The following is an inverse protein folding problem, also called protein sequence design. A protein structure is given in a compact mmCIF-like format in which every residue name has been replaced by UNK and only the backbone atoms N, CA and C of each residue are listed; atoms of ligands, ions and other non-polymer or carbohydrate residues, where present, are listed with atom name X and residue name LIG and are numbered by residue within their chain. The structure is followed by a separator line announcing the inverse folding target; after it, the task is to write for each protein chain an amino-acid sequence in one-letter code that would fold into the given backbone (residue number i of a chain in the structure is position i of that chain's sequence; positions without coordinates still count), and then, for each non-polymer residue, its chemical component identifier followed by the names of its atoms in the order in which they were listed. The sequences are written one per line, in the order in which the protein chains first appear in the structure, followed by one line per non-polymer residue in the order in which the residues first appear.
data_IF_963793913043
#
_entry.id   IF_963793913043
#
_cell.length_a   1.000
_cell.length_b   1.000
_cell.length_c   1.000
_cell.angle_alpha   90.00
_cell.angle_beta   90.00
_cell.angle_gamma   90.00
#
_symmetry.space_group_name_H-M   'P 1'
#
loop_
_entity.id
_entity.type
_entity.pdbx_description
1 polymer ?
#
# COMPACT_ATOMS: atom_id res chain seq x y z
N UNK A 1 -24.28 -0.25 -1.11
CA UNK A 1 -23.88 -0.59 0.37
C UNK A 1 -22.69 0.70 0.11
N UNK A 2 -22.19 1.26 1.47
CA UNK A 2 -20.87 1.53 1.93
C UNK A 2 -19.77 0.61 2.08
N UNK A 3 -18.92 1.19 2.10
CA UNK A 3 -17.41 0.69 2.04
C UNK A 3 -16.71 2.01 2.51
N UNK A 4 -15.33 1.30 3.84
CA UNK A 4 -14.12 2.28 4.39
C UNK A 4 -12.72 1.96 3.11
N UNK A 5 -12.09 2.86 3.13
CA UNK A 5 -10.76 2.35 2.58
C UNK A 5 -9.83 3.13 3.65
N UNK A 6 -9.02 1.95 3.59
CA UNK A 6 -7.92 2.40 4.22
C UNK A 6 -6.46 2.09 3.34
N UNK A 7 -5.97 3.79 3.64
CA UNK A 7 -4.63 4.21 2.54
C UNK A 7 -3.99 3.95 3.72
N UNK A 8 -2.41 3.44 3.28
CA UNK A 8 -1.15 4.10 4.03
C UNK A 8 -0.25 4.75 2.72
N UNK A 9 0.00 5.66 3.05
CA UNK A 9 0.95 6.53 2.17
C UNK A 9 2.00 6.50 3.06
N UNK A 10 3.25 7.08 2.13
CA UNK A 10 4.43 7.39 2.58
C UNK A 10 4.70 8.93 2.34
N UNK A 11 5.41 9.95 3.07
CA UNK A 11 5.43 11.18 3.43
C UNK A 11 4.81 12.67 2.47
N UNK A 12 5.38 11.84 1.01
CA UNK A 12 5.20 12.34 0.07
C UNK A 12 3.79 12.44 -0.29
N UNK A 13 2.71 11.32 0.38
CA UNK A 13 1.36 10.88 0.04
C UNK A 13 1.67 9.42 -1.06
N UNK A 14 2.67 9.47 -1.52
CA UNK A 14 2.66 7.99 -1.89
C UNK A 14 1.43 6.65 -1.46
N UNK A 15 0.72 6.21 -2.37
CA UNK A 15 -0.07 5.10 -1.71
C UNK A 15 1.09 4.09 -1.32
N UNK A 16 1.13 3.39 -0.14
CA UNK A 16 2.10 2.03 -0.12
C UNK A 16 1.34 0.76 -0.03
N UNK A 17 -0.08 0.80 0.64
CA UNK A 17 -0.86 -0.43 0.52
C UNK A 17 -2.41 0.25 0.41
N UNK A 18 -3.35 0.08 0.29
CA UNK A 18 -5.11 -0.28 0.09
C UNK A 18 -5.95 -1.23 0.53
N UNK A 19 -6.23 -1.37 1.59
CA UNK A 19 -7.89 -2.25 1.94
C UNK A 19 -8.60 -2.12 2.05
N UNK A 20 -10.06 -2.38 1.89
CA UNK A 20 -11.51 -2.10 1.77
C UNK A 20 -12.27 -3.00 3.19
N UNK A 21 -12.82 -2.47 3.53
CA UNK A 21 -13.38 -3.16 4.81
C UNK A 21 -15.16 -2.73 4.44
N UNK A 22 -15.78 -3.48 5.02
CA UNK A 22 -17.37 -2.64 5.59
C UNK A 22 -17.65 -1.55 6.21
N UNK A 23 -18.50 -0.99 6.11
CA UNK A 23 -18.68 0.73 5.91
C UNK A 23 -18.81 0.90 7.57
N UNK A 24 -19.18 -0.09 8.49
CA UNK A 24 -18.99 -0.37 10.06
C UNK A 24 -18.07 -1.18 10.83
N UNK A 25 -17.35 -1.59 10.31
CA UNK A 25 -16.00 -1.94 10.99
C UNK A 25 -15.16 -0.95 11.15
N UNK A 26 -14.50 -0.96 12.31
CA UNK A 26 -13.66 -0.12 13.14
C UNK A 26 -12.58 -0.33 12.83
N UNK A 27 -11.53 0.96 12.74
CA UNK A 27 -10.11 0.88 11.58
C UNK A 27 -9.38 0.06 11.82
N UNK A 28 -9.43 -0.01 13.19
CA UNK A 28 -8.37 -0.62 13.99
C UNK A 28 -8.06 -2.47 14.08
N UNK A 29 -9.19 -2.52 13.44
CA UNK A 29 -9.14 -4.17 12.86
C UNK A 29 -8.32 -4.48 11.68
N UNK A 30 -8.65 -3.29 10.64
CA UNK A 30 -7.91 -3.69 9.48
C UNK A 30 -6.30 -2.76 9.17
N UNK A 31 -5.74 -2.70 10.43
CA UNK A 31 -4.05 -2.01 10.25
C UNK A 31 -3.30 -3.51 10.20
N UNK A 32 -3.58 -4.01 10.81
CA UNK A 32 -2.72 -5.34 10.65
C UNK A 32 -2.71 -5.89 8.91
N UNK A 33 -4.33 -5.65 8.12
CA UNK A 33 -4.25 -6.07 6.91
C UNK A 33 -4.11 -4.96 5.60
N UNK A 34 -3.75 -3.98 6.23
CA UNK A 34 -3.35 -2.64 5.38
C UNK A 34 -1.80 -2.96 5.43
N UNK A 35 -0.89 -3.33 6.43
CA UNK A 35 0.33 -3.41 7.05
C UNK A 35 0.76 -4.57 6.17
N UNK A 36 -0.22 -5.54 6.10
CA UNK A 36 0.18 -6.64 5.15
C UNK A 36 0.48 -6.70 3.41
N UNK A 37 -0.13 -5.79 3.40
CA UNK A 37 -0.70 -5.18 1.75
C UNK A 37 0.43 -4.25 1.49
N UNK A 38 1.56 -3.65 1.98
CA UNK A 38 2.82 -2.85 1.44
C UNK A 38 2.92 -3.37 0.07
N UNK A 39 2.64 -2.79 -0.88
CA UNK A 39 3.91 -3.02 -1.75
C UNK A 39 5.28 -2.54 -1.89
N UNK A 40 5.99 -3.37 -1.39
CA UNK A 40 7.29 -3.97 -1.34
C UNK A 40 8.22 -3.53 -2.75
N UNK A 41 8.85 -2.69 -3.38
CA UNK A 41 9.54 -2.74 -4.28
C UNK A 41 11.24 -3.09 -4.47
N UNK A 42 11.62 -3.91 -4.18
CA UNK A 42 12.37 -4.18 -4.45
C UNK A 42 13.85 -3.54 -5.55
N UNK A 43 14.26 -2.02 -5.32
CA UNK A 43 15.04 -1.32 -6.03
C UNK A 43 16.32 -1.43 -6.41
N UNK A 44 16.95 -3.24 -7.06
CA UNK A 44 17.57 -3.38 -7.83
C UNK A 44 17.29 -2.64 -9.17
N UNK A 45 18.21 -1.45 -8.93
CA UNK A 45 17.92 -1.36 -10.73
C UNK A 45 19.34 -1.78 -10.90
N UNK A 46 18.53 -2.67 -11.99
CA UNK A 46 19.50 -3.25 -13.22
C UNK A 46 20.31 -2.29 -13.87
N UNK A 47 21.67 -1.82 -14.26
CA UNK A 47 22.05 -0.96 -14.75
C UNK A 47 22.15 -1.71 -16.27
N UNK A 48 20.86 -0.92 -17.03
CA UNK A 48 20.78 -1.29 -18.39
C UNK A 48 22.01 -0.44 -19.32
N UNK A 49 22.61 -0.18 -18.71
CA UNK A 49 24.59 0.00 -19.65
C UNK A 49 24.41 -1.24 -20.90
N UNK A 50 23.35 -1.39 -21.70
CA UNK A 50 23.74 -2.29 -22.53
C UNK A 50 23.83 -1.14 -24.15
N UNK A 51 24.88 -0.21 -24.59
CA UNK A 51 25.41 -0.11 -25.72
C UNK A 51 26.98 0.32 -25.01
N UNK A 52 27.97 -0.88 -25.25
CA UNK A 52 29.22 -0.23 -25.83
C UNK A 52 29.04 -0.96 -27.05
#
# INVERSE_FOLDING_TARGET
MGVKRHILTDGNGIPLAITLSGANVHDKRNVKDTLNSILVFSGRKENQNTFV
#
